data_IF_950939646222
#
_entry.id   IF_950939646222
#
_cell.length_a   1.000
_cell.length_b   1.000
_cell.length_c   1.000
_cell.angle_alpha   90.00
_cell.angle_beta   90.00
_cell.angle_gamma   90.00
#
_symmetry.space_group_name_H-M   'P 1'
#
loop_
_entity.id
_entity.type
_entity.pdbx_description
1 polymer ?
#
# COMPACT_ATOMS: atom_id res chain seq x y z
N UNK A 1 -3.80 -13.21 -0.10
CA UNK A 1 -3.03 -13.58 -0.03
C UNK A 1 -2.35 -14.75 -1.40
N UNK A 2 -1.22 -14.64 -2.50
CA UNK A 2 -1.01 -15.54 -3.22
C UNK A 2 -0.65 -16.92 -2.36
N UNK A 3 0.17 -17.16 -1.56
CA UNK A 3 0.82 -17.92 -1.21
C UNK A 3 1.10 -17.69 0.58
N UNK A 4 1.39 -18.84 1.63
CA UNK A 4 2.06 -18.34 2.83
C UNK A 4 2.91 -17.45 2.32
N UNK A 5 3.97 -16.17 3.25
CA UNK A 5 5.06 -15.12 2.55
C UNK A 5 4.49 -14.30 1.56
N UNK A 6 3.88 -14.67 0.68
CA UNK A 6 3.66 -13.50 -0.77
C UNK A 6 2.14 -13.08 -0.78
N UNK A 7 2.27 -11.96 -0.86
CA UNK A 7 0.99 -11.39 -1.50
C UNK A 7 1.19 -10.61 -2.63
N UNK A 8 -0.10 -10.83 -3.50
CA UNK A 8 -0.24 -9.83 -4.96
C UNK A 8 -0.96 -8.63 -4.12
N UNK A 9 -0.50 -7.55 -4.40
CA UNK A 9 -0.91 -6.46 -4.55
C UNK A 9 -0.56 -5.36 -5.57
N UNK A 10 -1.57 -4.72 -6.12
CA UNK A 10 -0.85 -3.82 -7.27
C UNK A 10 -0.51 -3.92 -8.51
N UNK A 11 -1.16 -5.03 -9.03
CA UNK A 11 -0.35 -6.54 -10.18
C UNK A 11 0.31 -6.85 -9.71
N UNK A 12 1.54 -6.86 -8.42
CA UNK A 12 3.02 -7.19 -8.55
C UNK A 12 2.66 -8.03 -7.40
N UNK A 13 3.62 -9.24 -7.27
CA UNK A 13 3.89 -10.08 -5.97
C UNK A 13 4.94 -9.29 -5.05
N UNK A 14 4.35 -9.18 -3.57
CA UNK A 14 5.40 -8.71 -2.56
C UNK A 14 5.68 -9.74 -1.54
N UNK A 15 6.59 -9.81 -1.40
CA UNK A 15 7.17 -11.16 -0.06
C UNK A 15 6.60 -10.29 1.53
N UNK A 16 6.13 -11.01 1.61
CA UNK A 16 5.28 -10.94 3.52
C UNK A 16 5.76 -11.85 4.39
N UNK A 17 5.80 -11.36 5.81
CA UNK A 17 6.48 -12.07 6.62
C UNK A 17 5.48 -13.04 7.28
N UNK A 18 3.96 -12.32 7.10
CA UNK A 18 2.73 -13.14 7.81
C UNK A 18 2.70 -14.63 7.29
N UNK A 19 1.83 -15.16 8.19
CA UNK A 19 1.64 -16.78 7.58
C UNK A 19 0.54 -17.03 8.04
N UNK A 20 -0.28 -18.28 7.96
CA UNK A 20 -1.70 -18.77 8.75
C UNK A 20 -3.09 -17.93 7.52
N UNK A 21 -2.65 -17.49 6.38
CA UNK A 21 -4.03 -16.81 5.93
C UNK A 21 -4.23 -17.98 4.63
N UNK A 22 -3.38 -18.74 4.22
CA UNK A 22 -3.72 -20.49 3.11
C UNK A 22 -3.46 -19.42 2.10
N UNK A 23 -3.82 -20.45 0.82
CA UNK A 23 -3.81 -19.74 -0.82
C UNK A 23 -4.82 -19.12 -1.37
N UNK A 24 -4.58 -18.47 -1.91
CA UNK A 24 -5.20 -17.54 -3.26
C UNK A 24 -6.52 -16.91 -2.11
N UNK A 25 -6.10 -16.35 -1.01
CA UNK A 25 -7.60 -15.91 -0.10
C UNK A 25 -7.30 -14.57 -0.31
N UNK A 26 -8.28 -13.31 -0.32
CA UNK A 26 -8.39 -12.21 0.10
C UNK A 26 -7.71 -11.30 1.12
N UNK A 27 -7.48 -10.55 0.73
CA UNK A 27 -6.75 -9.93 2.76
C UNK A 27 -6.91 -8.74 1.89
N UNK A 28 -6.71 -7.93 3.22
CA UNK A 28 -6.14 -6.99 3.70
C UNK A 28 -4.78 -6.25 3.45
N UNK A 29 -4.01 -5.32 2.79
CA UNK A 29 -2.68 -5.42 2.98
C UNK A 29 -2.40 -3.83 3.76
N UNK A 30 -1.47 -3.76 5.05
CA UNK A 30 -1.80 -2.84 5.57
C UNK A 30 0.01 -2.81 5.59
N UNK A 31 0.19 -1.69 5.55
CA UNK A 31 1.55 -0.67 5.57
C UNK A 31 1.47 0.32 6.32
N UNK A 32 2.27 1.02 6.85
CA UNK A 32 2.62 2.26 7.74
C UNK A 32 3.12 3.43 7.02
N UNK A 33 2.73 4.53 6.65
CA UNK A 33 3.39 6.10 5.60
C UNK A 33 4.59 6.15 5.59
N UNK A 34 5.22 5.39 7.35
CA UNK A 34 6.90 5.72 8.12
C UNK A 34 7.61 4.69 7.54
N UNK A 35 7.04 3.43 7.25
CA UNK A 35 7.67 2.27 6.72
C UNK A 35 8.20 2.17 5.21
N UNK A 36 7.34 3.29 4.04
CA UNK A 36 7.41 2.92 2.58
C UNK A 36 8.59 3.74 2.82
N UNK A 37 9.70 3.63 1.68
CA UNK A 37 11.12 4.24 1.34
C UNK A 37 10.95 4.85 -0.02
N UNK A 38 10.86 6.23 0.10
CA UNK A 38 11.25 6.42 -1.51
C UNK A 38 12.70 6.55 -2.18
N UNK A 39 12.58 5.64 -2.87
CA UNK A 39 13.99 5.57 -3.89
C UNK A 39 13.78 6.14 -5.28
N UNK A 40 14.29 5.45 -6.07
CA UNK A 40 15.04 6.12 -7.62
C UNK A 40 14.05 4.82 -8.03
N UNK A 41 13.21 4.62 -9.22
CA UNK A 41 12.50 4.22 -10.03
C UNK A 41 13.37 2.97 -10.89
N UNK A 42 14.67 2.84 -10.87
CA UNK A 42 15.21 1.81 -11.25
C UNK A 42 15.10 1.00 -10.05
N UNK A 43 15.26 1.10 -8.18
CA UNK A 43 15.30 0.27 -7.80
C UNK A 43 13.83 -0.48 -7.13
N UNK A 44 12.79 0.64 -7.22
CA UNK A 44 11.14 0.72 -6.48
C UNK A 44 10.59 -0.24 -6.83
N UNK A 45 9.79 -1.12 -6.54
CA UNK A 45 9.37 -2.35 -6.35
C UNK A 45 7.57 -2.16 -7.11
N UNK A 46 7.53 -0.43 -6.58
CA UNK A 46 6.83 0.46 -7.60
C UNK A 46 6.98 1.88 -7.94
N UNK A 47 6.31 2.45 -8.88
CA UNK A 47 6.33 3.36 -9.53
C UNK A 47 5.18 4.64 -9.62
N UNK A 48 5.28 5.88 -9.24
CA UNK A 48 4.64 6.83 -8.92
C UNK A 48 5.23 8.04 -9.14
N UNK A 49 4.25 9.23 -9.11
CA UNK A 49 4.49 10.75 -9.36
C UNK A 49 3.93 11.23 -8.00
N UNK A 50 4.74 11.50 -7.49
CA UNK A 50 4.57 12.85 -6.15
C UNK A 50 3.19 13.97 -6.18
N UNK A 51 1.99 13.69 -6.41
CA UNK A 51 1.15 14.63 -6.29
C UNK A 51 1.47 16.15 -5.28
N UNK A 52 1.62 15.64 -4.18
CA UNK A 52 1.79 16.60 -3.00
C UNK A 52 2.61 16.83 -1.91
N UNK A 53 3.24 17.33 -1.34
CA UNK A 53 4.58 17.51 -0.25
C UNK A 53 3.99 18.63 0.74
N UNK A 54 4.09 18.12 1.87
CA UNK A 54 3.57 18.78 3.26
C UNK A 54 4.59 18.61 4.24
N UNK A 55 5.15 19.78 4.54
CA UNK A 55 6.14 19.40 5.47
C UNK A 55 6.01 19.59 7.04
N UNK A 56 5.75 18.85 7.97
CA UNK A 56 5.04 18.43 9.39
C UNK A 56 5.61 19.12 10.43
N UNK A 57 6.82 19.88 10.04
CA UNK A 57 7.63 19.82 11.53
C UNK A 57 9.09 19.41 11.40
N UNK A 58 9.19 17.36 11.35
CA UNK A 58 10.16 16.99 11.43
C UNK A 58 10.56 16.18 10.05
N UNK A 59 9.48 16.00 9.58
CA UNK A 59 9.39 15.29 8.02
C UNK A 59 8.27 15.42 7.04
N UNK A 60 8.68 15.36 5.76
CA UNK A 60 7.57 15.60 4.80
C UNK A 60 6.66 14.51 4.81
N UNK A 61 5.54 14.57 4.49
CA UNK A 61 4.16 13.72 4.38
C UNK A 61 4.20 13.85 2.94
N UNK A 62 4.27 12.99 2.09
CA UNK A 62 4.04 13.32 0.50
C UNK A 62 3.25 12.08 0.33
N UNK A 63 2.51 12.49 -0.83
CA UNK A 63 1.14 12.32 -1.25
C UNK A 63 1.72 11.42 -3.13
N UNK A 64 2.12 10.21 -3.05
CA UNK A 64 2.38 9.30 -4.47
C UNK A 64 1.52 8.53 -5.08
N UNK A 65 1.39 8.55 -6.26
CA UNK A 65 0.00 8.45 -7.14
C UNK A 65 1.02 7.17 -7.92
N UNK A 66 1.15 6.07 -7.93
CA UNK A 66 1.13 4.93 -8.63
C UNK A 66 -0.06 4.08 -9.52
N UNK A 67 -1.02 5.31 -9.83
CA UNK A 67 -1.92 5.22 -10.92
C UNK A 67 -2.85 3.79 -10.23
N UNK A 68 -2.71 2.62 -9.54
CA UNK A 68 -3.83 1.77 -8.74
C UNK A 68 -4.12 2.09 -7.48
N UNK A 69 -2.99 3.30 -6.87
CA UNK A 69 -3.01 3.58 -5.23
C UNK A 69 -2.59 4.55 -5.65
N UNK A 70 -3.11 5.57 -4.15
CA UNK A 70 -2.42 6.52 -3.82
C UNK A 70 -1.90 6.10 -2.31
N UNK A 71 -0.07 6.63 -2.08
CA UNK A 71 0.59 6.33 -1.12
C UNK A 71 0.79 7.71 -0.36
N UNK A 72 0.63 7.65 0.88
CA UNK A 72 0.89 8.16 1.97
C UNK A 72 2.06 7.98 2.38
N UNK A 73 3.60 8.50 2.28
CA UNK A 73 4.64 8.13 2.50
C UNK A 73 5.17 9.66 3.56
N UNK A 74 6.01 9.05 4.70
CA UNK A 74 6.28 10.05 5.80
C UNK A 74 8.04 10.01 5.64
N UNK A 75 8.93 10.90 5.32
CA UNK A 75 10.79 10.42 5.19
C UNK A 75 10.93 12.29 5.38
N UNK A 76 11.72 12.25 6.23
CA UNK A 76 12.96 13.47 6.31
C UNK A 76 13.50 13.93 5.11
N UNK A 77 13.42 13.08 3.97
CA UNK A 77 13.97 13.89 2.36
C UNK A 77 12.75 13.86 1.69
N UNK A 78 12.89 14.90 1.13
CA UNK A 78 11.78 15.73 0.58
C UNK A 78 12.04 15.16 -0.57
N UNK A 79 10.63 14.85 -1.43
CA UNK A 79 10.70 14.79 -2.77
C UNK A 79 9.59 15.89 -3.78
N UNK A 80 9.94 16.35 -4.75
CA UNK A 80 9.27 17.68 -5.45
C UNK A 80 8.21 16.94 -5.72
N UNK A 81 7.09 17.97 -5.28
CA UNK A 81 5.97 17.65 -6.71
C UNK A 81 5.76 17.63 -8.18
N UNK A 82 5.47 16.72 -8.61
CA UNK A 82 6.15 16.29 -9.86
C UNK A 82 6.77 15.11 -10.42
N UNK A 83 7.73 15.18 -9.39
CA UNK A 83 8.58 14.23 -9.88
C UNK A 83 8.32 12.51 -9.41
N UNK A 84 8.98 11.83 -10.62
CA UNK A 84 8.70 10.57 -10.56
C UNK A 84 9.44 9.92 -9.63
N UNK A 85 9.32 9.02 -8.91
CA UNK A 85 10.25 8.27 -7.70
C UNK A 85 9.69 6.60 -7.78
N UNK A 86 9.92 6.01 -7.06
CA UNK A 86 10.26 4.51 -7.05
C UNK A 86 9.92 4.41 -5.46
N UNK A 87 8.81 3.34 -5.27
CA UNK A 87 8.49 3.03 -3.51
C UNK A 87 8.78 1.70 -3.29
N UNK A 88 9.45 1.74 -1.97
CA UNK A 88 9.76 0.13 -1.74
C UNK A 88 9.74 -0.04 0.22
N UNK A 89 9.26 -1.09 0.34
CA UNK A 89 8.56 -1.54 1.40
C UNK A 89 9.49 -3.11 1.74
N UNK A 90 10.21 -3.09 2.88
CA UNK A 90 10.55 -4.03 3.47
C UNK A 90 9.45 -5.46 3.90
N UNK A 91 9.62 -6.45 3.47
CA UNK A 91 8.33 -7.31 3.65
C UNK A 91 8.09 -7.48 5.10
N UNK A 92 8.93 -7.04 6.15
CA UNK A 92 8.43 -7.44 7.31
C UNK A 92 7.38 -6.11 7.87
N UNK A 93 7.15 -4.99 7.39
CA UNK A 93 6.84 -3.98 7.12
C UNK A 93 5.36 -3.92 6.42
N UNK A 94 4.86 -5.24 6.16
CA UNK A 94 4.21 -5.86 5.15
C UNK A 94 3.23 -6.69 5.92
N UNK A 95 2.21 -5.78 6.64
CA UNK A 95 1.13 -6.55 7.53
C UNK A 95 -0.26 -7.33 6.62
N UNK A 96 -0.70 -8.24 7.03
CA UNK A 96 -1.92 -8.81 6.20
C UNK A 96 -3.08 -8.95 7.23
N UNK A 97 -3.73 -8.51 6.82
CA UNK A 97 -5.41 -8.66 7.74
C UNK A 97 -6.03 -9.40 6.69
N UNK A 98 -6.65 -10.36 7.98
CA UNK A 98 -8.24 -11.05 6.71
C UNK A 98 -8.89 -10.10 6.84
N UNK A 99 -9.53 -10.13 5.50
CA UNK A 99 -10.78 -9.02 5.18
C UNK A 99 -12.04 -10.12 5.98
N UNK A 100 -12.69 -8.73 6.94
CA UNK A 100 -14.18 -9.23 7.15
C UNK A 100 -15.22 -9.28 6.26
N UNK A 101 -16.18 -10.54 5.91
CA UNK A 101 -16.75 -10.22 5.17
C UNK A 101 -17.66 -8.97 5.14
N UNK A 102 -18.10 -7.87 3.82
CA UNK A 102 -18.87 -6.76 4.00
C UNK A 102 -20.07 -7.23 4.44
N UNK A 103 -20.87 -6.34 5.34
CA UNK A 103 -22.02 -6.75 5.63
C UNK A 103 -23.04 -6.89 4.85
N UNK A 104 -23.71 -7.83 4.54
CA UNK A 104 -24.40 -8.21 3.75
C UNK A 104 -25.71 -7.24 3.32
N UNK A 105 -25.88 -6.37 2.22
CA UNK A 105 -26.67 -5.51 2.12
C UNK A 105 -27.71 -6.32 2.35
N UNK A 106 -28.42 -5.88 2.95
CA UNK A 106 -30.09 -6.19 3.32
C UNK A 106 -30.89 -5.40 2.15
N UNK A 107 -31.09 -6.17 1.24
CA UNK A 107 -31.90 -6.14 0.09
C UNK A 107 -33.54 -5.76 1.17
N UNK A 108 -33.58 -4.20 1.16
CA UNK A 108 -35.07 -3.46 1.43
C UNK A 108 -35.88 -3.87 0.42
N UNK A 109 -37.07 -4.79 1.36
CA UNK A 109 -38.01 -5.19 0.80
C UNK A 109 -39.08 -4.34 0.25
N UNK A 110 -38.87 -4.85 -1.39
CA UNK A 110 -40.23 -4.12 -1.96
C UNK A 110 -41.43 -4.75 -1.64
N UNK A 111 -42.30 -4.41 -0.61
CA UNK A 111 -43.92 -4.60 0.01
C UNK A 111 -44.78 -3.63 -0.43
N UNK A 112 -45.72 -3.91 -1.49
CA UNK A 112 -46.96 -3.29 -2.25
C UNK A 112 -47.44 -2.47 -1.16
#
# INVERSE_FOLDING_TARGET
MLEDGTVMMAGKAFECVDEGFGTNEVVDVVVRPEDIMVVGTDVGMLEGIVESVLFKGVHYEMIVSTGEARWKVHSTSMQPSGSQVGLTIVPYNIHIMRREPAPAAQEEGEEM
#
